data_IF_404115378183
#
_entry.id   IF_404115378183
#
_cell.length_a   1.000
_cell.length_b   1.000
_cell.length_c   1.000
_cell.angle_alpha   90.00
_cell.angle_beta   90.00
_cell.angle_gamma   90.00
#
_symmetry.space_group_name_H-M   'P 1'
#
loop_
_entity.id
_entity.type
_entity.pdbx_description
1 polymer ?
#
# COMPACT_ATOMS: atom_id res chain seq x y z
N UNK A 1 -4.51 -18.28 22.23
CA UNK A 1 -2.78 -18.05 21.61
C UNK A 1 -2.00 -18.29 22.62
N UNK A 2 -2.36 -17.36 23.73
CA UNK A 2 -1.37 -17.77 25.16
C UNK A 2 -1.34 -18.98 25.49
N UNK A 3 -2.52 -19.65 25.93
CA UNK A 3 -2.10 -20.88 26.55
C UNK A 3 -1.55 -22.51 25.43
N UNK A 4 -1.79 -22.08 24.24
CA UNK A 4 -1.14 -23.18 23.22
C UNK A 4 0.39 -22.60 23.18
N UNK A 5 0.92 -21.27 23.66
CA UNK A 5 2.19 -20.89 23.84
C UNK A 5 2.82 -21.88 25.02
N UNK A 6 2.42 -22.33 25.79
CA UNK A 6 3.10 -22.87 27.52
C UNK A 6 2.52 -24.12 27.20
N UNK A 7 1.90 -24.54 25.90
CA UNK A 7 1.43 -26.28 25.57
C UNK A 7 1.83 -26.51 24.52
N UNK A 8 2.04 -27.90 24.03
CA UNK A 8 2.48 -28.35 23.01
C UNK A 8 1.17 -29.12 22.02
N UNK A 9 0.17 -28.69 22.43
CA UNK A 9 -0.90 -29.67 22.24
C UNK A 9 -1.16 -29.42 20.66
N UNK A 10 -1.24 -28.51 19.55
CA UNK A 10 -0.46 -28.52 18.18
C UNK A 10 0.05 -29.63 17.43
N UNK A 11 -0.59 -30.40 16.08
CA UNK A 11 -0.07 -31.22 15.44
C UNK A 11 1.41 -30.92 15.06
N UNK A 12 1.87 -29.17 14.74
CA UNK A 12 3.28 -28.99 14.44
C UNK A 12 3.26 -27.32 14.86
N UNK A 13 4.62 -27.15 14.72
CA UNK A 13 4.58 -26.04 15.07
C UNK A 13 4.05 -24.82 14.05
N UNK A 14 3.18 -23.91 15.04
CA UNK A 14 2.20 -23.00 14.39
C UNK A 14 3.26 -21.68 14.63
N UNK A 15 3.68 -20.65 13.17
CA UNK A 15 3.95 -19.31 12.80
C UNK A 15 3.00 -18.40 12.59
N UNK A 16 2.41 -17.24 13.33
CA UNK A 16 2.02 -16.47 12.84
C UNK A 16 2.92 -15.39 12.70
N UNK A 17 2.50 -14.43 11.86
CA UNK A 17 3.07 -13.20 11.59
C UNK A 17 2.25 -12.27 11.15
N UNK A 18 2.65 -10.87 11.23
CA UNK A 18 2.16 -9.87 11.12
C UNK A 18 2.30 -8.92 10.66
N UNK A 19 1.68 -7.81 9.21
CA UNK A 19 2.36 -7.11 8.93
C UNK A 19 1.47 -5.91 8.57
N UNK A 20 1.51 -4.44 8.94
CA UNK A 20 0.78 -3.18 8.83
C UNK A 20 0.33 -2.53 7.04
N UNK A 21 0.98 -3.94 6.31
CA UNK A 21 1.19 -3.04 4.96
C UNK A 21 1.38 -4.07 4.23
N UNK A 22 0.82 -3.92 3.08
CA UNK A 22 1.19 -4.80 1.73
C UNK A 22 2.72 -5.21 1.18
N UNK A 23 3.89 -4.30 1.66
CA UNK A 23 4.95 -4.44 1.75
C UNK A 23 6.14 -5.61 2.58
N UNK A 24 4.79 -6.13 3.42
CA UNK A 24 4.92 -7.65 4.04
C UNK A 24 6.59 -7.82 4.68
N UNK A 25 7.21 -6.72 4.97
CA UNK A 25 8.35 -6.81 6.53
C UNK A 25 7.83 -7.94 7.21
N UNK A 26 8.72 -8.86 6.86
CA UNK A 26 8.77 -9.39 7.90
C UNK A 26 8.25 -11.39 7.00
N UNK A 27 7.51 -12.41 8.07
CA UNK A 27 7.43 -13.54 7.26
C UNK A 27 5.94 -13.62 7.17
N UNK A 28 5.07 -12.55 6.33
CA UNK A 28 4.01 -12.96 6.60
C UNK A 28 3.55 -13.61 5.32
N UNK A 29 4.27 -13.48 4.26
CA UNK A 29 4.14 -14.30 2.85
C UNK A 29 4.64 -15.62 3.03
N UNK A 30 5.09 -16.21 4.11
CA UNK A 30 5.03 -17.93 4.60
C UNK A 30 5.34 -17.77 5.82
N UNK A 31 3.94 -17.65 6.12
CA UNK A 31 3.66 -18.25 7.32
C UNK A 31 2.48 -18.91 7.50
N UNK A 32 2.09 -19.81 8.53
CA UNK A 32 1.04 -20.81 8.41
C UNK A 32 -0.63 -19.82 8.74
N UNK A 33 0.03 -18.76 9.77
CA UNK A 33 -1.39 -17.60 9.75
C UNK A 33 -0.62 -16.17 9.61
N UNK A 34 -1.27 -15.83 8.74
CA UNK A 34 -1.00 -14.43 7.87
C UNK A 34 -1.93 -13.26 8.23
N UNK A 35 -1.39 -12.13 9.02
CA UNK A 35 -2.32 -10.88 9.47
C UNK A 35 -1.68 -9.65 8.68
N UNK A 36 -2.58 -9.37 7.39
CA UNK A 36 -2.10 -8.54 6.97
C UNK A 36 -3.12 -7.29 6.85
N UNK A 37 -2.36 -5.64 6.94
CA UNK A 37 -2.82 -4.24 7.11
C UNK A 37 -3.34 -4.34 5.85
N UNK A 38 -4.43 -4.12 5.45
CA UNK A 38 -4.77 -3.46 3.35
C UNK A 38 -5.66 -2.73 3.44
N UNK A 39 -5.62 -1.64 2.99
CA UNK A 39 -6.04 -0.44 2.38
C UNK A 39 -7.01 -0.64 1.70
N UNK A 40 -8.25 -0.17 1.69
CA UNK A 40 -9.75 -0.21 0.71
C UNK A 40 -9.94 1.17 0.45
N UNK A 41 -9.37 2.25 -0.14
CA UNK A 41 -9.56 3.56 -0.23
C UNK A 41 -7.95 4.18 -1.62
N UNK A 42 -8.35 4.77 -2.19
CA UNK A 42 -7.48 5.05 -3.47
C UNK A 42 -6.74 6.33 -2.31
N UNK A 43 -5.60 6.41 -3.05
CA UNK A 43 -4.65 7.86 -2.25
C UNK A 43 -5.53 9.43 -2.69
N UNK A 44 -5.38 10.24 -1.69
CA UNK A 44 -5.61 11.74 -1.78
C UNK A 44 -4.58 12.28 -2.40
N UNK A 45 -4.89 13.42 -3.03
CA UNK A 45 -4.16 13.72 -4.43
C UNK A 45 -3.73 15.48 -3.61
N UNK A 46 -3.08 15.48 -3.12
CA UNK A 46 -2.16 16.61 -2.93
C UNK A 46 -1.68 17.71 -4.45
N UNK A 47 -2.48 18.14 -5.18
CA UNK A 47 -2.25 18.75 -6.17
C UNK A 47 -1.41 20.31 -5.91
N UNK A 48 -0.92 20.79 -4.41
CA UNK A 48 -0.18 22.45 -4.69
C UNK A 48 1.51 21.44 -4.41
N UNK A 49 1.79 19.85 -3.60
CA UNK A 49 2.81 19.77 -3.80
C UNK A 49 3.35 18.78 -4.52
N UNK A 50 2.32 18.09 -5.17
CA UNK A 50 2.84 17.07 -5.81
C UNK A 50 3.68 17.53 -6.60
N UNK A 51 4.05 18.38 -7.97
CA UNK A 51 5.34 18.77 -8.70
C UNK A 51 6.60 19.04 -8.42
N UNK A 52 6.95 19.42 -6.66
CA UNK A 52 7.30 20.19 -5.80
C UNK A 52 8.41 18.71 -5.25
N UNK A 53 7.32 17.76 -4.95
CA UNK A 53 7.78 16.94 -4.01
C UNK A 53 8.39 15.60 -4.78
N UNK A 54 7.19 15.41 -5.59
CA UNK A 54 7.43 13.75 -6.48
C UNK A 54 7.94 13.83 -8.22
N UNK A 55 9.01 13.05 -8.06
CA UNK A 55 9.37 12.46 -9.65
C UNK A 55 8.58 11.93 -10.22
N UNK A 56 8.75 11.84 -11.77
CA UNK A 56 7.58 10.91 -12.65
C UNK A 56 7.80 9.02 -11.81
N UNK A 57 8.74 8.92 -11.41
CA UNK A 57 8.74 7.54 -10.62
C UNK A 57 7.29 7.33 -9.57
N UNK A 58 6.70 8.06 -9.00
CA UNK A 58 5.20 7.44 -8.45
C UNK A 58 4.55 7.06 -9.64
N UNK A 59 4.51 7.13 -11.28
CA UNK A 59 3.60 6.86 -12.11
C UNK A 59 3.94 5.26 -12.11
N UNK A 60 5.44 4.93 -12.33
CA UNK A 60 5.72 3.57 -12.66
C UNK A 60 6.10 3.11 -11.11
N UNK A 61 5.67 3.09 -10.12
CA UNK A 61 5.47 2.78 -8.89
C UNK A 61 4.20 1.85 -8.95
N UNK A 62 3.15 2.07 -9.34
CA UNK A 62 1.94 1.51 -9.76
C UNK A 62 1.71 0.50 -10.67
N UNK A 63 1.57 -1.28 -9.99
CA UNK A 63 1.51 -1.98 -10.59
C UNK A 63 0.44 -2.31 -11.59
N UNK A 64 -0.60 -1.76 -11.25
CA UNK A 64 -2.25 -1.84 -12.07
C UNK A 64 -1.96 -0.56 -13.41
N UNK A 65 -0.99 0.09 -13.07
CA UNK A 65 -1.07 1.82 -14.07
C UNK A 65 -2.58 1.86 -13.76
N UNK A 66 -2.87 2.77 -12.81
CA UNK A 66 -4.09 3.65 -12.54
C UNK A 66 -4.30 4.88 -12.29
N UNK A 67 -2.60 5.20 -11.82
CA UNK A 67 -1.64 6.81 -11.85
C UNK A 67 -1.70 7.17 -13.52
N UNK A 68 -1.95 8.40 -13.85
CA UNK A 68 -1.30 8.67 -15.25
C UNK A 68 -1.18 9.93 -14.61
N UNK A 69 -0.12 11.06 -15.96
CA UNK A 69 0.01 12.41 -15.70
C UNK A 69 -0.91 13.16 -16.12
N UNK A 70 -0.82 14.33 -15.76
CA UNK A 70 -2.35 15.10 -16.09
C UNK A 70 -2.06 16.28 -15.65
N UNK A 71 -2.37 17.81 -16.19
CA UNK A 71 -2.47 19.14 -15.86
C UNK A 71 -3.79 19.78 -15.38
N UNK A 72 -3.64 20.47 -14.00
CA UNK A 72 -4.60 20.84 -13.77
C UNK A 72 -4.36 22.13 -12.95
N UNK A 73 -5.63 23.43 -13.04
CA UNK A 73 -5.39 24.88 -12.77
C UNK A 73 -5.55 24.26 -11.21
N UNK A 74 -4.23 25.18 -10.52
CA UNK A 74 -4.37 25.64 -9.09
C UNK A 74 -4.66 27.14 -8.80
N UNK A 75 -5.53 27.99 -8.51
CA UNK A 75 -4.80 29.23 -8.44
C UNK A 75 -4.54 30.19 -9.38
N UNK A 76 -5.05 29.91 -10.43
CA UNK A 76 -4.89 30.28 -11.80
C UNK A 76 -3.36 29.83 -12.70
N UNK A 77 -2.68 29.24 -11.65
CA UNK A 77 -1.90 28.31 -12.61
C UNK A 77 -1.48 27.53 -13.03
N UNK A 78 -1.23 26.91 -13.87
CA UNK A 78 -0.98 25.16 -14.67
C UNK A 78 0.31 24.57 -13.77
N UNK A 79 -0.58 23.84 -13.12
CA UNK A 79 0.78 22.93 -12.24
C UNK A 79 0.46 21.27 -13.11
N UNK A 80 1.67 20.77 -13.15
CA UNK A 80 1.53 19.11 -13.30
C UNK A 80 1.36 18.36 -11.78
N UNK A 81 0.55 17.27 -12.18
CA UNK A 81 -0.05 16.80 -11.19
C UNK A 81 -0.25 15.05 -11.77
N UNK A 82 -0.59 14.45 -11.00
CA UNK A 82 -1.39 12.36 -11.36
C UNK A 82 -2.97 13.04 -11.48
N UNK A 83 -3.28 11.77 -12.21
CA UNK A 83 -4.80 11.41 -12.08
C UNK A 83 -4.79 10.14 -11.36
N UNK A 84 -5.91 9.51 -10.75
CA UNK A 84 -5.59 7.93 -10.56
C UNK A 84 -7.33 8.02 -11.37
N UNK A 85 -7.37 6.53 -11.88
CA UNK A 85 -8.51 5.85 -12.32
C UNK A 85 -9.17 4.95 -11.06
N UNK A 86 -9.73 5.17 -10.21
CA UNK A 86 -10.34 4.42 -9.11
C UNK A 86 -10.70 2.89 -9.32
N UNK A 87 -11.24 2.70 -10.49
CA UNK A 87 -11.61 1.31 -10.74
C UNK A 87 -10.55 0.38 -11.23
N UNK A 88 -9.49 0.88 -11.14
CA UNK A 88 -7.58 -0.44 -11.60
C UNK A 88 -7.00 0.27 -10.39
N UNK A 89 -7.52 0.81 -9.13
CA UNK A 89 -6.60 0.84 -7.89
C UNK A 89 -7.20 0.10 -6.84
#
# INVERSE_FOLDING_TARGET
LFDEFKDHRLPAHLRVSLACCLNMCGAVHCSDIAILGYHRKPPLLDHEYLDKMCEPLAIAACPTAAIRPAKIELEGKKVNSVAVKEERC
#
